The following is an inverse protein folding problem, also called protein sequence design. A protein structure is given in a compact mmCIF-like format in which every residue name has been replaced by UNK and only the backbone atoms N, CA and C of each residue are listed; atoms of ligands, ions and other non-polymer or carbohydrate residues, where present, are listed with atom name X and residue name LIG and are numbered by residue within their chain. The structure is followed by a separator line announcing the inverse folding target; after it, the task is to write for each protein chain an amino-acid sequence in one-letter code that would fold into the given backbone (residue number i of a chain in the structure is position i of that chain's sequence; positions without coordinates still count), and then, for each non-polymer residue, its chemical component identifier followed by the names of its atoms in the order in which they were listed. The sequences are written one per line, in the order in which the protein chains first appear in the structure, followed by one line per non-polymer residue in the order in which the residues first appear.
data_IF_690253238129
#
_entry.id   IF_690253238129
#
_cell.length_a   1.000
_cell.length_b   1.000
_cell.length_c   1.000
_cell.angle_alpha   90.00
_cell.angle_beta   90.00
_cell.angle_gamma   90.00
#
_symmetry.space_group_name_H-M   'P 1'
#
loop_
_entity.id
_entity.type
_entity.pdbx_description
1 polymer ?
#
# COMPACT_ATOMS: atom_id res chain seq x y z
N UNK A 1 -11.43 -53.36 -12.40
CA UNK A 1 -12.60 -52.10 -11.77
C UNK A 1 -11.19 -51.49 -11.56
N UNK A 2 -11.05 -50.26 -11.97
CA UNK A 2 -9.79 -49.28 -12.45
C UNK A 2 -10.99 -48.29 -10.93
N UNK A 3 -10.32 -47.97 -9.89
CA UNK A 3 -10.99 -46.86 -9.28
C UNK A 3 -10.56 -45.57 -9.67
N UNK A 4 -11.58 -44.78 -10.20
CA UNK A 4 -10.93 -43.43 -10.46
C UNK A 4 -10.87 -42.71 -9.27
N UNK A 5 -9.74 -42.34 -8.59
CA UNK A 5 -9.37 -41.21 -7.58
C UNK A 5 -9.32 -39.83 -7.94
N UNK A 6 -10.44 -39.33 -7.86
CA UNK A 6 -11.11 -38.11 -8.03
C UNK A 6 -10.31 -37.15 -7.06
N UNK A 7 -9.31 -36.21 -7.91
CA UNK A 7 -8.13 -35.58 -6.88
C UNK A 7 -9.23 -33.96 -6.85
N UNK A 8 -9.50 -34.11 -5.66
CA UNK A 8 -10.32 -32.54 -5.29
C UNK A 8 -9.42 -31.96 -4.93
N UNK A 9 -9.33 -31.21 -5.94
CA UNK A 9 -8.50 -29.75 -5.68
C UNK A 9 -9.11 -29.02 -5.10
N UNK A 10 -8.80 -28.58 -3.98
CA UNK A 10 -9.08 -27.32 -3.00
C UNK A 10 -8.92 -26.31 -3.24
N UNK A 11 -9.24 -25.71 -4.43
CA UNK A 11 -9.14 -23.88 -4.35
C UNK A 11 -8.99 -23.55 -3.16
N UNK A 12 -8.32 -23.30 -2.17
CA UNK A 12 -7.93 -22.10 -1.25
C UNK A 12 -8.39 -20.84 -2.12
N UNK A 13 -9.49 -20.36 -1.38
CA UNK A 13 -9.87 -19.03 -1.90
C UNK A 13 -9.00 -18.14 -1.77
N UNK A 14 -8.26 -17.16 -2.72
CA UNK A 14 -7.33 -16.19 -2.42
C UNK A 14 -8.47 -15.08 -1.38
N UNK A 15 -8.29 -14.73 -0.29
CA UNK A 15 -8.79 -13.80 0.08
C UNK A 15 -8.87 -12.62 -0.64
N UNK A 16 -9.76 -12.10 -1.50
CA UNK A 16 -9.73 -10.68 -1.74
C UNK A 16 -9.92 -9.70 -0.94
N UNK A 17 -9.00 -9.63 0.29
CA UNK A 17 -9.66 -8.58 1.42
C UNK A 17 -8.43 -7.56 1.06
N UNK A 18 -9.03 -6.19 1.41
CA UNK A 18 -8.28 -5.08 1.48
C UNK A 18 -6.98 -5.47 2.75
N UNK A 19 -5.80 -5.36 2.38
CA UNK A 19 -4.46 -5.77 2.84
C UNK A 19 -3.80 -4.32 3.45
N UNK A 20 -3.60 -4.41 5.07
CA UNK A 20 -3.17 -3.10 5.70
C UNK A 20 -1.93 -4.21 6.11
N UNK A 21 -0.73 -3.35 5.65
CA UNK A 21 0.69 -3.88 6.17
C UNK A 21 1.21 -3.08 6.71
N UNK A 22 1.99 -3.32 7.74
CA UNK A 22 3.04 -2.74 8.29
C UNK A 22 4.16 -1.99 8.33
N UNK A 23 4.53 -1.03 7.71
CA UNK A 23 5.87 -1.23 7.55
C UNK A 23 6.85 -1.36 8.60
N UNK A 24 7.80 -2.60 8.04
CA UNK A 24 9.06 -2.64 8.78
C UNK A 24 10.38 -2.60 7.98
N UNK A 25 11.23 -1.20 8.35
CA UNK A 25 11.90 -0.81 7.61
C UNK A 25 13.00 -1.33 8.33
N UNK A 26 14.43 -1.53 6.64
CA UNK A 26 15.66 -1.88 6.88
C UNK A 26 16.33 -0.78 6.35
N UNK A 27 17.12 -0.84 7.76
CA UNK A 27 18.24 0.34 7.10
C UNK A 27 17.77 1.86 5.89
N UNK A 28 16.79 1.73 6.33
CA UNK A 28 15.86 3.13 5.95
C UNK A 28 15.43 3.33 4.78
N UNK A 29 14.72 1.45 4.63
CA UNK A 29 14.18 1.43 3.50
C UNK A 29 13.02 0.33 3.84
N UNK A 30 11.85 0.62 2.76
CA UNK A 30 10.96 -0.67 3.08
C UNK A 30 10.72 -0.25 1.69
N UNK A 31 10.20 -1.60 0.98
CA UNK A 31 10.23 -2.31 -0.55
C UNK A 31 8.95 -3.53 -0.48
N UNK A 32 7.38 -3.29 -0.67
CA UNK A 32 6.44 -4.37 -1.04
C UNK A 32 5.81 -4.18 -2.09
N UNK A 33 5.58 -5.44 -2.60
CA UNK A 33 4.67 -6.12 -3.58
C UNK A 33 3.76 -6.70 -3.42
N UNK A 34 2.54 -6.46 -4.09
CA UNK A 34 0.89 -7.09 -4.23
C UNK A 34 0.38 -7.22 -5.12
N UNK A 35 -0.57 -8.18 -5.46
CA UNK A 35 -1.56 -7.97 -6.22
C UNK A 35 -2.96 -7.17 -5.47
N UNK A 36 -3.26 -6.16 -6.11
CA UNK A 36 -4.78 -5.67 -5.12
C UNK A 36 -5.98 -5.84 -6.15
N UNK A 37 -7.06 -6.96 -5.75
CA UNK A 37 -8.00 -7.25 -6.24
C UNK A 37 -8.82 -6.52 -6.54
N UNK A 38 -9.82 -6.43 -7.86
CA UNK A 38 -11.07 -5.78 -8.31
C UNK A 38 -11.61 -4.98 -6.90
N UNK A 39 -11.62 -3.51 -7.09
CA UNK A 39 -12.35 -2.88 -6.33
C UNK A 39 -11.86 -3.10 -4.52
N UNK A 40 -10.88 -3.81 -4.56
CA UNK A 40 -10.16 -3.62 -3.16
C UNK A 40 -9.25 -2.43 -3.13
N UNK A 41 -8.38 -2.61 -2.05
CA UNK A 41 -6.64 -1.75 -1.67
C UNK A 41 -6.34 -2.44 -1.09
N UNK A 42 -5.29 -1.41 -1.09
CA UNK A 42 -3.96 -1.81 -0.30
C UNK A 42 -3.30 -0.44 0.65
N UNK A 43 -3.19 -1.17 2.06
CA UNK A 43 -2.53 0.16 2.86
C UNK A 43 -1.56 -0.27 3.15
N UNK A 44 -0.31 0.71 3.39
CA UNK A 44 0.80 1.09 3.73
C UNK A 44 1.20 1.45 4.97
N UNK A 45 1.15 1.33 6.04
CA UNK A 45 1.38 2.30 7.40
C UNK A 45 2.55 2.31 8.34
N UNK A 46 2.62 2.94 8.77
CA UNK A 46 3.56 2.79 9.49
C UNK A 46 3.66 4.78 10.59
N UNK A 47 4.32 4.35 11.93
CA UNK A 47 4.75 5.63 12.67
C UNK A 47 5.47 6.69 12.25
N UNK A 48 5.43 7.58 12.30
CA UNK A 48 6.09 9.05 11.95
C UNK A 48 6.38 9.65 12.94
N UNK A 49 7.83 10.79 13.48
CA UNK A 49 7.31 11.78 14.21
C UNK A 49 7.32 13.24 13.30
N UNK A 50 6.66 13.89 13.79
CA UNK A 50 6.57 15.56 13.11
C UNK A 50 7.88 16.10 12.52
N UNK A 51 8.44 16.38 11.59
CA UNK A 51 9.69 16.59 10.87
C UNK A 51 10.26 15.44 10.03
N UNK A 52 9.93 13.92 10.13
CA UNK A 52 10.60 12.81 9.27
C UNK A 52 10.07 13.15 8.22
N UNK A 53 10.53 12.83 7.18
CA UNK A 53 10.79 12.73 5.56
C UNK A 53 10.78 11.42 5.07
N UNK A 54 9.41 11.05 4.35
CA UNK A 54 9.64 9.47 4.17
C UNK A 54 9.57 9.88 2.52
N UNK A 55 10.28 9.46 1.99
CA UNK A 55 10.28 9.38 -0.04
C UNK A 55 9.65 8.32 -0.14
N UNK A 56 8.42 8.48 -0.97
CA UNK A 56 7.84 7.07 -1.91
C UNK A 56 7.79 7.25 -3.35
N UNK A 57 7.63 6.07 -3.92
CA UNK A 57 7.47 5.74 -5.03
C UNK A 57 7.09 4.50 -5.55
N UNK A 58 6.13 4.83 -6.24
CA UNK A 58 5.51 3.39 -6.52
C UNK A 58 5.01 2.73 -8.19
N UNK A 59 4.75 1.83 -8.57
CA UNK A 59 4.39 1.51 -10.03
C UNK A 59 3.27 0.22 -10.02
N UNK A 60 2.13 0.20 -10.81
CA UNK A 60 1.39 -0.17 -10.94
C UNK A 60 1.44 -0.72 -12.08
N UNK A 61 0.89 -1.63 -12.67
CA UNK A 61 0.55 -2.31 -13.75
C UNK A 61 -0.73 -1.92 -14.25
N UNK A 62 -1.85 -0.88 -13.43
CA UNK A 62 -2.53 -0.01 -13.93
C UNK A 62 -2.84 1.01 -13.43
N UNK A 63 -3.85 1.66 -13.67
CA UNK A 63 -4.21 3.03 -12.76
C UNK A 63 -4.70 2.08 -11.39
N UNK A 64 -4.70 3.29 -10.57
CA UNK A 64 -5.16 3.33 -9.03
C UNK A 64 -5.33 4.66 -8.51
N UNK A 65 -6.05 4.59 -7.68
CA UNK A 65 -6.19 5.99 -6.70
C UNK A 65 -5.61 5.77 -5.33
N UNK A 66 -4.71 7.00 -5.71
CA UNK A 66 -3.66 6.90 -4.40
C UNK A 66 -3.30 8.19 -3.36
N UNK A 67 -3.26 7.58 -2.12
CA UNK A 67 -3.37 8.88 -1.21
C UNK A 67 -2.60 8.37 0.04
N UNK A 68 -2.39 9.50 0.58
CA UNK A 68 -1.41 9.48 1.67
C UNK A 68 -2.59 9.95 2.95
N UNK A 69 -2.83 9.53 4.33
CA UNK A 69 -3.62 10.38 5.17
C UNK A 69 -3.51 9.83 6.42
N UNK A 70 -3.58 10.17 7.19
CA UNK A 70 -3.74 9.52 8.97
C UNK A 70 -4.92 10.38 9.68
N UNK A 71 -5.18 9.45 10.63
CA UNK A 71 -6.80 10.00 11.32
C UNK A 71 -6.60 10.75 12.36
N UNK A 72 -7.31 11.99 12.95
CA UNK A 72 -7.25 12.37 14.17
C UNK A 72 -8.54 12.25 14.66
N UNK A 73 -8.82 11.78 15.63
CA UNK A 73 -10.04 11.27 16.07
C UNK A 73 -11.30 10.48 14.65
N UNK A 74 -12.46 11.29 14.61
CA UNK A 74 -13.02 10.76 13.35
C UNK A 74 -12.78 11.71 11.74
N UNK A 75 -11.60 12.54 11.89
CA UNK A 75 -10.98 13.17 11.15
C UNK A 75 -10.13 12.51 10.22
N UNK A 76 -10.19 12.99 8.91
CA UNK A 76 -8.79 12.14 7.91
C UNK A 76 -8.39 13.21 7.26
N UNK A 77 -7.30 13.21 7.50
CA UNK A 77 -6.27 14.48 6.62
C UNK A 77 -5.17 13.53 5.33
N UNK A 78 -5.42 14.29 4.44
CA UNK A 78 -5.12 13.86 3.09
C UNK A 78 -3.66 14.83 3.01
N UNK A 79 -2.37 14.30 3.16
CA UNK A 79 -1.26 15.27 2.94
C UNK A 79 -0.96 14.75 1.52
N UNK A 80 -1.25 13.76 0.65
CA UNK A 80 -1.52 13.43 -0.94
C UNK A 80 -2.61 12.93 -1.27
N UNK A 81 -3.38 13.31 -2.44
CA UNK A 81 -4.44 12.79 -3.08
C UNK A 81 -4.21 12.97 -4.52
N UNK A 82 -4.07 11.58 -5.20
CA UNK A 82 -4.26 11.93 -6.69
C UNK A 82 -5.40 10.50 -7.30
N UNK A 83 -6.10 10.83 -7.95
CA UNK A 83 -6.95 9.83 -8.54
C UNK A 83 -6.19 9.22 -9.88
N UNK A 84 -6.65 8.07 -10.43
CA UNK A 84 -6.02 7.26 -11.47
C UNK A 84 -4.61 7.25 -12.10
N UNK A 85 -3.85 7.45 -11.61
CA UNK A 85 -2.26 7.19 -11.46
C UNK A 85 -1.81 5.59 -11.39
N UNK A 86 -1.26 5.45 -12.40
CA UNK A 86 -0.43 3.86 -12.36
C UNK A 86 0.88 4.23 -11.64
N UNK A 87 1.63 5.05 -11.75
CA UNK A 87 2.80 5.50 -10.76
C UNK A 87 3.05 7.13 -10.64
N UNK A 88 3.71 7.22 -9.82
CA UNK A 88 3.76 8.68 -8.97
C UNK A 88 4.77 8.13 -7.53
N UNK A 89 5.75 9.63 -7.91
CA UNK A 89 6.86 9.60 -6.44
C UNK A 89 6.86 10.59 -5.76
N UNK A 90 7.27 10.93 -4.47
CA UNK A 90 7.47 12.20 -4.17
C UNK A 90 7.90 11.93 -2.40
N UNK A 91 7.87 12.76 -1.62
CA UNK A 91 7.82 13.18 -0.55
C UNK A 91 7.08 13.40 0.29
N UNK A 92 7.06 12.75 1.69
CA UNK A 92 5.88 13.25 2.82
C UNK A 92 6.96 13.71 3.72
N UNK A 93 6.62 14.96 4.56
CA UNK A 93 6.85 15.93 5.72
C UNK A 93 6.19 15.13 6.71
N UNK A 94 6.05 15.06 7.44
CA UNK A 94 5.53 14.51 8.78
C UNK A 94 4.93 16.08 9.47
N UNK A 95 3.75 16.26 9.11
CA UNK A 95 3.37 17.23 10.38
C UNK A 95 3.12 17.26 11.08
N UNK A 96 2.87 15.97 11.79
CA UNK A 96 2.79 15.85 13.73
C UNK A 96 3.15 14.24 13.79
N UNK A 97 3.07 13.54 14.94
CA UNK A 97 3.38 12.70 15.29
C UNK A 97 2.34 11.47 15.16
N UNK A 98 1.87 10.81 14.08
CA UNK A 98 0.30 9.98 13.79
C UNK A 98 1.38 8.75 12.71
N UNK A 99 0.55 8.04 13.04
CA UNK A 99 0.21 6.95 12.18
C UNK A 99 -0.26 7.38 10.73
N UNK A 100 1.12 7.20 9.72
CA UNK A 100 0.37 7.63 8.25
C UNK A 100 0.43 6.23 7.23
N UNK A 101 -1.17 6.50 6.55
CA UNK A 101 -1.26 5.14 5.81
C UNK A 101 -0.84 5.77 3.99
N UNK A 102 -0.07 4.79 3.46
CA UNK A 102 -0.32 5.01 2.04
C UNK A 102 -0.92 3.91 1.36
N UNK A 103 -2.16 4.12 0.64
CA UNK A 103 -3.16 3.90 -0.21
C UNK A 103 -3.32 3.80 -1.46
N UNK A 104 -3.78 2.47 -1.89
CA UNK A 104 -3.67 2.49 -3.16
C UNK A 104 -5.46 1.60 -2.90
N UNK A 105 -6.33 2.26 -4.11
CA UNK A 105 -7.53 1.63 -4.26
C UNK A 105 -7.49 1.62 -5.83
N UNK A 106 -7.90 0.29 -5.88
CA UNK A 106 -8.14 -0.59 -7.56
C UNK A 106 -9.59 -0.44 -7.66
N UNK A 107 -9.55 0.54 -8.48
CA UNK A 107 -11.66 0.93 -9.26
C UNK A 107 -11.95 0.01 -9.98
N UNK A 108 -10.92 -1.02 -10.93
CA UNK A 108 -11.19 -1.33 -11.93
C UNK A 108 -11.67 -2.47 -11.48
N UNK A 109 -12.27 -3.54 -12.82
CA UNK A 109 -12.62 -4.80 -12.81
C UNK A 109 -11.40 -5.89 -13.25
N UNK A 110 -10.18 -5.27 -13.08
CA UNK A 110 -9.16 -6.73 -13.05
C UNK A 110 -8.22 -6.59 -12.09
N UNK A 111 -7.56 -7.50 -11.55
CA UNK A 111 -6.52 -6.91 -10.47
C UNK A 111 -5.39 -6.58 -10.95
N UNK A 112 -4.99 -5.84 -10.34
CA UNK A 112 -3.40 -4.82 -10.61
C UNK A 112 -2.27 -5.19 -9.44
N UNK A 113 -1.01 -5.22 -10.41
CA UNK A 113 -0.10 -5.52 -9.74
C UNK A 113 0.95 -4.30 -9.04
N UNK A 114 1.55 -3.90 -7.97
CA UNK A 114 1.41 -2.60 -7.73
C UNK A 114 2.83 -3.24 -6.61
N UNK A 115 4.13 -2.41 -7.05
CA UNK A 115 5.09 -2.29 -5.95
C UNK A 115 5.73 -0.63 -5.79
N UNK A 116 5.94 -0.96 -4.34
CA UNK A 116 5.63 0.30 -3.03
C UNK A 116 7.11 0.19 -3.11
N UNK A 117 8.08 1.36 -2.85
CA UNK A 117 9.12 1.96 -2.09
C UNK A 117 9.07 2.92 -1.21
N UNK A 118 9.66 2.89 0.42
CA UNK A 118 9.61 4.18 0.49
C UNK A 118 10.42 4.08 1.19
N UNK A 119 11.50 5.27 1.46
CA UNK A 119 12.62 5.60 2.24
C UNK A 119 12.72 6.57 3.08
N UNK A 120 12.95 5.90 4.41
CA UNK A 120 13.56 7.45 5.21
C UNK A 120 14.75 8.17 5.02
N UNK A 121 14.43 9.27 4.83
CA UNK A 121 15.43 10.39 4.62
C UNK A 121 16.25 10.30 5.95
N UNK A 122 17.58 10.35 5.62
CA UNK A 122 18.73 10.61 7.17
C UNK A 122 18.75 12.19 7.09
N UNK A 123 18.06 12.30 8.49
CA UNK A 123 18.22 13.34 8.65
C UNK A 123 19.93 13.97 9.53
N UNK A 124 20.60 14.53 8.77
CA UNK A 124 21.72 14.52 8.74
C UNK A 124 21.84 16.33 9.90
N UNK A 125 22.35 15.23 11.47
CA UNK A 125 22.66 16.31 12.45
C UNK A 125 23.62 17.31 11.87
#
# INVERSE_FOLDING_TARGET
MRRAALLLTIALPIAANADIVDIKWADGAFTHRASIAPKKFLEVCGKQKMGDVVGWTFNGSAAADFNIHYHIGKDVSYPENRKGVASAEGSLVAPLDQDYCWMWTNRSAQSLEMEVRLKQAKVEK
#
